data_IF_574773926940
#
_entry.id   IF_574773926940
#
_cell.length_a   1.000
_cell.length_b   1.000
_cell.length_c   1.000
_cell.angle_alpha   90.00
_cell.angle_beta   90.00
_cell.angle_gamma   90.00
#
_symmetry.space_group_name_H-M   'P 1'
#
loop_
_entity.id
_entity.type
_entity.pdbx_description
1 polymer ?
#
# COMPACT_ATOMS: atom_id res chain seq x y z
N UNK A 1 22.70 24.31 -13.76
CA UNK A 1 22.08 24.01 -12.64
C UNK A 1 21.94 22.57 -13.08
N UNK A 2 22.03 21.29 -12.49
CA UNK A 2 21.94 20.07 -12.89
C UNK A 2 20.71 19.98 -13.09
N UNK A 3 19.73 19.15 -13.40
CA UNK A 3 18.35 18.84 -13.21
C UNK A 3 18.79 18.04 -11.85
N UNK A 4 17.79 18.09 -10.96
CA UNK A 4 18.00 17.06 -9.63
C UNK A 4 17.22 16.03 -10.20
N UNK A 5 18.24 14.72 -10.20
CA UNK A 5 17.78 12.97 -10.36
C UNK A 5 16.58 12.76 -9.66
N UNK A 6 15.14 12.80 -10.67
CA UNK A 6 14.39 11.89 -9.79
C UNK A 6 14.74 10.34 -9.41
N UNK A 7 14.41 10.48 -8.52
CA UNK A 7 14.88 8.81 -7.71
C UNK A 7 14.06 7.84 -9.06
N UNK A 8 14.65 6.78 -9.41
CA UNK A 8 14.00 6.02 -10.17
C UNK A 8 13.15 5.00 -9.15
N UNK A 9 12.36 4.32 -9.74
CA UNK A 9 11.49 3.56 -8.80
C UNK A 9 12.47 1.95 -8.98
N UNK A 10 12.71 1.11 -8.25
CA UNK A 10 13.25 0.12 -7.83
C UNK A 10 12.18 -0.51 -8.07
N UNK A 11 12.88 -2.18 -8.58
CA UNK A 11 12.14 -3.22 -8.71
C UNK A 11 12.43 -4.55 -7.65
N UNK A 12 11.39 -4.84 -6.62
CA UNK A 12 11.20 -6.11 -6.47
C UNK A 12 10.32 -7.43 -6.82
N UNK A 13 11.50 -8.51 -6.50
CA UNK A 13 10.75 -9.51 -6.38
C UNK A 13 10.22 -10.38 -5.71
N UNK A 14 9.00 -10.70 -5.36
CA UNK A 14 8.24 -11.17 -4.20
C UNK A 14 7.88 -12.66 -4.37
N UNK A 15 7.97 -13.31 -4.01
CA UNK A 15 7.74 -15.00 -4.23
C UNK A 15 7.57 -15.81 -3.31
N UNK A 16 6.12 -17.04 -3.82
CA UNK A 16 5.77 -17.72 -2.87
C UNK A 16 4.41 -17.91 -2.70
N UNK A 17 4.04 -18.33 -1.14
CA UNK A 17 2.53 -17.96 -0.28
C UNK A 17 2.39 -16.53 -0.51
N UNK A 18 1.08 -16.65 -0.26
CA UNK A 18 0.44 -14.97 0.17
C UNK A 18 1.10 -14.69 1.43
N UNK A 19 1.18 -15.01 2.47
CA UNK A 19 2.11 -14.67 3.62
C UNK A 19 3.67 -14.63 3.20
N UNK A 20 4.44 -15.42 2.58
CA UNK A 20 5.33 -14.94 2.51
C UNK A 20 5.73 -13.56 0.94
N UNK A 21 4.86 -13.75 0.19
CA UNK A 21 4.80 -12.31 -0.38
C UNK A 21 4.91 -10.93 0.38
N UNK A 22 3.26 -11.08 1.49
CA UNK A 22 3.40 -10.02 1.60
C UNK A 22 4.03 -9.63 3.05
N UNK A 23 5.41 -10.53 3.29
CA UNK A 23 6.42 -10.45 4.61
C UNK A 23 7.23 -9.75 3.43
N UNK A 24 7.55 -10.28 2.22
CA UNK A 24 8.88 -9.51 1.56
C UNK A 24 8.31 -8.37 1.40
N UNK A 25 7.21 -7.50 0.88
CA UNK A 25 6.48 -6.64 0.50
C UNK A 25 7.00 -5.41 1.68
N UNK A 26 6.62 -6.00 3.45
CA UNK A 26 6.58 -5.17 4.23
C UNK A 26 7.95 -5.43 5.07
N UNK A 27 8.70 -6.16 4.80
CA UNK A 27 10.26 -6.16 4.49
C UNK A 27 11.37 -5.06 4.03
N UNK A 28 10.46 -4.93 2.44
CA UNK A 28 10.87 -3.70 1.54
C UNK A 28 10.38 -2.13 2.14
N UNK A 29 8.98 -2.02 2.43
CA UNK A 29 8.46 -1.12 2.66
C UNK A 29 8.77 -0.52 4.21
N UNK A 30 9.74 -1.06 4.97
CA UNK A 30 9.47 -1.26 6.98
C UNK A 30 10.16 0.52 7.02
N UNK A 31 11.38 0.43 6.36
CA UNK A 31 12.15 1.54 6.88
C UNK A 31 11.03 3.09 6.29
N UNK A 32 10.53 3.07 4.96
CA UNK A 32 9.72 4.19 4.61
C UNK A 32 8.36 4.52 5.61
N UNK A 33 7.38 2.75 5.67
CA UNK A 33 6.52 3.10 6.56
C UNK A 33 6.76 3.43 8.19
N UNK A 34 8.30 3.16 8.59
CA UNK A 34 8.26 3.58 10.18
C UNK A 34 8.61 5.51 10.06
N UNK A 35 9.85 5.97 9.07
CA UNK A 35 9.86 7.03 9.63
C UNK A 35 9.55 7.89 8.53
N UNK A 36 8.40 7.32 7.64
CA UNK A 36 7.79 8.76 7.18
C UNK A 36 6.13 8.95 7.56
N UNK A 37 5.75 7.55 7.49
CA UNK A 37 4.13 6.99 7.45
C UNK A 37 3.62 7.29 8.84
N UNK A 38 4.11 6.59 9.85
CA UNK A 38 4.08 6.20 11.62
C UNK A 38 3.86 7.91 12.11
N UNK A 39 4.74 8.93 11.45
CA UNK A 39 4.21 10.14 12.14
C UNK A 39 3.49 11.08 11.44
N UNK A 40 2.89 10.67 10.40
CA UNK A 40 2.03 11.28 9.78
C UNK A 40 0.53 11.29 10.02
N UNK A 41 -0.29 12.29 9.97
CA UNK A 41 -1.91 12.56 9.85
C UNK A 41 -2.60 11.55 9.60
N UNK A 42 -2.26 10.98 8.49
CA UNK A 42 -2.74 9.93 8.13
C UNK A 42 -3.01 8.86 8.04
N UNK A 43 -1.78 8.45 8.63
CA UNK A 43 -1.74 6.76 9.40
C UNK A 43 -2.96 7.31 10.93
N UNK A 44 -2.54 8.56 11.37
CA UNK A 44 -3.30 8.70 12.69
C UNK A 44 -5.03 8.33 12.31
N UNK A 45 -5.20 9.18 11.46
CA UNK A 45 -6.42 9.03 10.55
C UNK A 45 -6.88 7.86 10.90
N UNK A 46 -6.11 7.05 9.75
CA UNK A 46 -6.61 5.39 9.07
C UNK A 46 -7.24 4.58 10.37
N UNK A 47 -6.12 4.57 11.26
CA UNK A 47 -5.88 3.92 12.88
C UNK A 47 -6.80 4.13 13.98
N UNK A 48 -7.92 5.10 13.87
CA UNK A 48 -8.05 5.89 14.50
C UNK A 48 -9.65 4.67 15.51
N UNK A 49 -9.51 4.47 16.67
CA UNK A 49 -10.34 3.65 16.96
C UNK A 49 -11.61 3.56 16.47
N UNK A 50 -12.07 5.20 16.14
CA UNK A 50 -13.49 5.27 15.64
C UNK A 50 -14.30 4.37 14.34
N UNK A 51 -13.10 3.86 13.92
CA UNK A 51 -13.11 3.15 12.90
C UNK A 51 -13.50 1.44 13.17
N UNK A 52 -13.35 1.09 14.23
CA UNK A 52 -13.20 -0.34 14.60
C UNK A 52 -14.38 -1.47 14.08
N UNK A 53 -15.66 -0.95 14.24
CA UNK A 53 -16.69 -1.61 13.68
C UNK A 53 -16.47 -1.59 12.24
N UNK A 54 -16.43 -0.61 11.69
CA UNK A 54 -16.19 -0.73 10.10
C UNK A 54 -14.67 -1.90 9.95
N UNK A 55 -13.88 -1.60 10.17
CA UNK A 55 -12.47 -2.25 9.99
C UNK A 55 -12.91 -3.76 10.65
N UNK A 56 -13.71 -4.05 11.72
CA UNK A 56 -13.53 -5.84 11.71
C UNK A 56 -14.87 -6.25 10.25
N UNK A 57 -16.18 -5.23 9.88
CA UNK A 57 -17.06 -5.95 8.59
C UNK A 57 -15.59 -5.93 7.84
N UNK A 58 -14.76 -5.23 7.51
CA UNK A 58 -13.97 -5.54 6.01
C UNK A 58 -13.05 -6.88 6.22
N UNK A 59 -12.68 -6.69 7.69
CA UNK A 59 -11.75 -7.99 7.93
C UNK A 59 -12.65 -9.39 7.52
N UNK A 60 -13.81 -9.27 8.58
CA UNK A 60 -14.69 -10.41 8.37
C UNK A 60 -14.78 -11.04 7.17
N UNK A 61 -15.50 -9.55 5.72
CA UNK A 61 -15.28 -9.92 4.98
C UNK A 61 -14.10 -10.73 3.65
N UNK A 62 -12.70 -9.46 3.97
CA UNK A 62 -11.46 -10.16 3.22
C UNK A 62 -11.49 -11.58 3.71
N UNK A 63 -11.14 -11.65 5.29
CA UNK A 63 -10.82 -13.41 5.38
C UNK A 63 -12.25 -14.51 4.94
N UNK A 64 -13.35 -14.33 4.43
CA UNK A 64 -14.29 -14.94 3.99
C UNK A 64 -14.25 -15.09 2.60
N UNK A 65 -14.02 -13.86 1.84
CA UNK A 65 -13.92 -13.87 0.66
C UNK A 65 -12.80 -13.72 -0.09
N UNK A 66 -11.57 -13.64 0.71
CA UNK A 66 -10.40 -13.46 -0.23
C UNK A 66 -9.62 -13.64 1.01
N UNK A 67 -9.13 -14.76 1.15
CA UNK A 67 -8.35 -15.42 2.25
C UNK A 67 -7.18 -15.15 2.24
N UNK A 68 -6.61 -15.40 0.60
CA UNK A 68 -4.97 -15.11 -0.19
C UNK A 68 -4.72 -13.86 0.51
N UNK A 69 -5.46 -13.20 0.17
CA UNK A 69 -5.08 -11.66 0.36
C UNK A 69 -5.15 -11.48 1.86
N UNK A 70 -6.06 -12.13 2.79
CA UNK A 70 -5.42 -11.95 3.90
C UNK A 70 -4.34 -12.42 4.81
N UNK A 71 -4.17 -13.81 3.91
CA UNK A 71 -2.42 -14.26 4.46
C UNK A 71 -1.67 -13.40 3.96
N UNK A 72 -1.43 -12.84 3.09
CA UNK A 72 -0.79 -11.42 2.28
C UNK A 72 -1.22 -10.37 3.29
N UNK A 73 -2.01 -10.15 3.68
CA UNK A 73 -2.14 -9.14 4.98
C UNK A 73 -1.27 -9.26 6.30
N UNK A 74 -1.39 -10.87 6.64
CA UNK A 74 -0.64 -11.29 7.91
C UNK A 74 0.71 -10.90 7.24
N UNK A 75 1.02 -11.58 6.48
CA UNK A 75 2.74 -11.62 5.88
C UNK A 75 3.15 -9.69 6.02
N UNK A 76 2.26 -9.26 5.17
CA UNK A 76 2.73 -7.62 5.40
C UNK A 76 3.06 -6.65 7.02
N UNK A 77 2.26 -7.64 7.33
CA UNK A 77 2.30 -6.97 9.02
C UNK A 77 3.35 -7.19 10.02
N UNK A 78 3.88 -8.56 9.41
CA UNK A 78 5.11 -9.18 10.15
C UNK A 78 6.57 -8.47 9.53
N UNK A 79 6.17 -8.06 7.75
CA UNK A 79 7.31 -7.70 6.90
C UNK A 79 7.11 -6.47 7.69
N UNK A 80 6.36 -5.74 7.96
CA UNK A 80 6.34 -4.17 8.57
C UNK A 80 6.49 -4.30 9.86
N UNK A 81 6.63 -5.45 10.50
CA UNK A 81 6.94 -5.53 12.21
C UNK A 81 5.68 -4.22 12.89
N UNK A 82 4.18 -4.47 12.15
CA UNK A 82 2.93 -3.32 12.67
C UNK A 82 2.12 -4.42 13.51
N UNK A 83 1.30 -3.66 14.11
CA UNK A 83 -0.34 -4.50 14.64
C UNK A 83 -0.82 -4.75 13.47
N UNK A 84 -1.54 -6.31 12.93
CA UNK A 84 -2.12 -6.25 12.06
C UNK A 84 -3.24 -5.84 11.93
N UNK A 85 -4.48 -5.49 12.51
CA UNK A 85 -5.48 -4.59 12.78
C UNK A 85 -5.03 -2.93 11.75
N UNK A 86 -3.92 -2.44 12.28
CA UNK A 86 -3.32 -1.20 11.77
C UNK A 86 -2.79 -1.18 10.40
N UNK A 87 -2.61 -2.19 10.01
CA UNK A 87 -2.26 -2.63 8.25
C UNK A 87 -3.64 -2.69 7.64
N UNK A 88 -3.97 -3.87 8.49
CA UNK A 88 -5.57 -3.96 7.71
C UNK A 88 -6.38 -2.12 7.09
N UNK A 89 -6.73 -1.77 8.75
CA UNK A 89 -7.20 0.18 8.67
C UNK A 89 -6.60 1.08 7.17
N UNK A 90 -4.91 0.67 6.77
CA UNK A 90 -4.24 1.61 6.39
C UNK A 90 -4.62 0.75 4.39
N UNK A 91 -4.46 -0.34 4.68
CA UNK A 91 -5.13 -0.89 2.96
C UNK A 91 -6.54 -0.62 3.18
N UNK A 92 -7.51 -0.18 4.09
CA UNK A 92 -8.66 0.07 3.95
C UNK A 92 -8.80 1.41 4.16
N UNK A 93 -8.14 2.29 4.12
CA UNK A 93 -7.80 4.02 4.43
C UNK A 93 -8.91 4.46 3.64
N UNK A 94 -9.23 4.07 2.12
CA UNK A 94 -10.45 4.67 1.45
C UNK A 94 -11.78 4.06 2.09
N UNK A 95 -12.15 2.93 2.30
CA UNK A 95 -13.08 2.87 2.77
C UNK A 95 -13.56 3.33 4.35
N UNK A 96 -12.57 3.34 4.87
CA UNK A 96 -12.56 4.66 6.14
C UNK A 96 -12.99 5.84 6.28
N UNK A 97 -12.00 6.52 5.29
CA UNK A 97 -11.99 7.96 5.49
C UNK A 97 -12.65 8.10 4.02
N UNK A 98 -13.35 9.58 4.03
CA UNK A 98 -14.24 9.81 3.16
C UNK A 98 -12.98 10.95 2.22
N UNK A 99 -12.32 11.62 2.56
CA UNK A 99 -11.51 12.45 1.94
C UNK A 99 -9.90 11.67 2.47
N UNK A 100 -9.23 11.26 1.59
CA UNK A 100 -7.82 10.70 1.74
C UNK A 100 -7.19 11.75 0.72
N UNK A 101 -5.77 12.70 1.65
CA UNK A 101 -5.02 13.59 0.44
C UNK A 101 -4.49 13.10 -0.29
N UNK A 102 -4.73 12.15 -1.30
CA UNK A 102 -4.13 11.40 -2.56
C UNK A 102 -5.15 11.88 -2.88
N UNK A 103 -4.31 11.99 -4.69
CA UNK A 103 -4.89 12.73 -5.94
C UNK A 103 -4.86 11.69 -7.31
N UNK A 104 -5.37 11.85 -7.95
CA UNK A 104 -4.49 11.17 -9.44
C UNK A 104 -5.43 12.04 -10.81
N UNK A 105 -4.40 11.73 -11.92
CA UNK A 105 -5.14 12.22 -12.94
C UNK A 105 -4.88 10.78 -13.77
N UNK A 106 -5.52 9.84 -14.79
CA UNK A 106 -5.58 9.16 -15.64
C UNK A 106 -5.95 9.62 -17.21
N UNK A 107 -5.10 9.28 -18.10
CA UNK A 107 -5.38 9.78 -19.33
C UNK A 107 -5.48 8.34 -19.91
N UNK A 108 -6.49 8.33 -21.09
CA UNK A 108 -6.68 7.20 -21.97
C UNK A 108 -6.28 7.72 -23.13
N UNK A 109 -5.59 7.08 -24.03
CA UNK A 109 -5.90 7.27 -25.59
C UNK A 109 -5.68 6.12 -26.22
N UNK A 110 -6.89 6.06 -26.98
CA UNK A 110 -7.72 5.07 -27.82
C UNK A 110 -6.92 5.28 -29.05
N UNK A 111 -6.50 3.57 -29.85
CA UNK A 111 -6.04 3.47 -30.85
C UNK A 111 -5.82 1.81 -31.50
N UNK A 112 -4.81 2.37 -32.63
CA UNK A 112 -4.22 0.37 -33.21
C UNK A 112 -3.34 -0.02 -31.60
N UNK A 113 -2.57 0.84 -31.03
CA UNK A 113 -1.68 1.00 -30.00
C UNK A 113 -2.49 1.92 -28.85
N UNK A 114 -3.43 1.10 -27.83
CA UNK A 114 -3.98 1.95 -26.88
C UNK A 114 -2.78 2.71 -26.03
N UNK A 115 -3.07 3.57 -25.58
CA UNK A 115 -2.23 4.18 -24.15
C UNK A 115 -2.88 4.59 -23.06
N UNK A 116 -2.55 4.05 -21.95
CA UNK A 116 -2.88 4.80 -20.29
C UNK A 116 -1.54 5.38 -20.22
N UNK A 117 -1.88 6.54 -19.41
CA UNK A 117 -1.13 7.07 -18.58
C UNK A 117 -1.60 7.61 -17.07
N UNK A 118 -1.02 7.36 -16.28
CA UNK A 118 -1.52 7.74 -14.59
C UNK A 118 -0.15 8.31 -13.53
N UNK A 119 -1.05 9.40 -12.98
CA UNK A 119 -0.34 9.84 -12.29
C UNK A 119 -0.75 9.53 -10.49
N UNK A 120 -0.42 9.10 -9.92
CA UNK A 120 -0.53 9.77 -8.25
C UNK A 120 -0.04 10.84 -7.58
N UNK A 121 -0.87 11.37 -6.68
CA UNK A 121 0.06 12.51 -6.00
C UNK A 121 -0.07 11.96 -4.64
N UNK A 122 0.70 11.91 -3.94
CA UNK A 122 0.64 11.54 -2.33
C UNK A 122 1.36 12.27 -1.37
N UNK A 123 1.99 11.27 -0.41
CA UNK A 123 2.67 11.96 0.55
C UNK A 123 4.07 12.31 -0.16
N UNK A 124 4.63 13.50 0.50
CA UNK A 124 5.72 14.35 -0.28
C UNK A 124 7.45 13.23 0.38
N UNK A 125 7.18 13.12 1.57
CA UNK A 125 7.88 12.27 2.12
C UNK A 125 8.53 10.47 1.61
N UNK A 126 7.03 9.96 0.79
CA UNK A 126 7.41 9.11 -0.16
C UNK A 126 8.07 9.08 -1.35
N UNK A 127 8.77 10.33 -1.62
CA UNK A 127 9.55 10.40 -3.47
C UNK A 127 10.51 9.78 -2.90
N UNK A 128 11.14 8.45 -3.68
CA UNK A 128 12.04 7.45 -3.92
C UNK A 128 12.04 6.38 -3.00
N UNK A 129 10.85 6.26 -2.45
CA UNK A 129 10.53 5.09 -1.31
C UNK A 129 9.69 3.94 -2.24
N UNK A 130 8.75 4.50 -3.10
CA UNK A 130 7.74 3.84 -4.01
C UNK A 130 9.07 2.56 -4.71
N UNK A 131 8.27 1.32 -5.26
CA UNK A 131 8.91 0.31 -5.81
C UNK A 131 7.60 -0.23 -7.33
N UNK A 132 8.23 -1.05 -8.05
CA UNK A 132 7.62 -1.81 -8.62
C UNK A 132 7.64 -2.87 -7.78
N UNK A 133 6.70 -3.94 -7.56
CA UNK A 133 6.46 -5.25 -6.96
C UNK A 133 6.12 -6.33 -8.60
N UNK A 134 7.06 -7.41 -8.44
CA UNK A 134 6.73 -8.63 -9.27
C UNK A 134 6.70 -9.94 -8.49
N UNK A 135 5.35 -9.61 -8.94
CA UNK A 135 4.84 -11.11 -7.95
C UNK A 135 4.81 -12.13 -8.94
N UNK A 136 5.40 -13.37 -7.80
CA UNK A 136 5.14 -14.92 -8.51
C UNK A 136 4.48 -15.48 -7.66
N UNK A 137 3.48 -15.78 -7.22
CA UNK A 137 2.74 -16.80 -6.57
C UNK A 137 2.94 -18.20 -6.76
N UNK A 138 2.85 -18.82 -5.76
CA UNK A 138 2.35 -20.37 -5.38
C UNK A 138 1.83 -20.95 -6.67
#
# INVERSE_FOLDING_TARGET
MSKPSVPELTWVTAEGSPRQIGRILGEVGRSAVHEILLGNDSWQASTDSRHASVLQILTENVQSHFPQIWEELVGLSEGLKLPLEQVVAWNCRGDLMSNVPDGCTTVQIPGVMPVIAHNEDGLPGFCGHAFIAEIKPD
#
